data_IF_307697166905
#
_entry.id   IF_307697166905
#
_cell.length_a   1.000
_cell.length_b   1.000
_cell.length_c   1.000
_cell.angle_alpha   90.00
_cell.angle_beta   90.00
_cell.angle_gamma   90.00
#
_symmetry.space_group_name_H-M   'P 1'
#
loop_
_entity.id
_entity.type
_entity.pdbx_description
1 polymer ?
#
# COMPACT_ATOMS: atom_id res chain seq x y z
N UNK A 1 -18.55 5.50 -32.41
CA UNK A 1 -17.75 4.95 -31.44
C UNK A 1 -16.99 3.89 -31.25
N UNK A 2 -15.78 3.88 -31.34
CA UNK A 2 -15.29 2.61 -30.80
C UNK A 2 -15.03 1.88 -30.02
N UNK A 3 -15.95 0.32 -29.89
CA UNK A 3 -15.63 -0.01 -28.53
C UNK A 3 -13.99 -0.28 -27.68
N UNK A 4 -14.28 -0.12 -26.69
CA UNK A 4 -12.74 -0.02 -25.78
C UNK A 4 -12.50 -1.19 -26.07
N UNK A 5 -11.20 -1.63 -26.35
CA UNK A 5 -10.34 -2.66 -26.04
C UNK A 5 -10.53 -3.38 -24.62
N UNK A 6 -10.98 -4.49 -23.89
CA UNK A 6 -11.27 -4.67 -22.55
C UNK A 6 -10.16 -6.50 -22.66
N UNK A 7 -9.92 -6.84 -23.34
CA UNK A 7 -8.78 -8.13 -23.40
C UNK A 7 -7.44 -7.73 -23.57
N UNK A 8 -6.75 -8.05 -22.38
CA UNK A 8 -4.99 -8.06 -23.04
C UNK A 8 -4.17 -9.35 -22.35
N UNK A 9 -3.04 -9.69 -22.86
CA UNK A 9 -1.82 -10.99 -22.68
C UNK A 9 -2.05 -10.05 -21.43
N UNK A 10 -0.55 -10.71 -20.91
CA UNK A 10 -0.20 -10.94 -19.86
C UNK A 10 1.19 -9.72 -20.14
N UNK A 11 1.71 -9.88 -20.99
CA UNK A 11 3.12 -8.75 -21.81
C UNK A 11 2.23 -7.73 -22.11
N UNK A 12 1.41 -7.39 -22.20
CA UNK A 12 0.62 -6.26 -22.26
C UNK A 12 0.86 -5.46 -21.44
N UNK A 13 0.01 -5.91 -19.94
CA UNK A 13 -0.01 -5.76 -18.87
C UNK A 13 1.39 -5.63 -18.22
N UNK A 14 2.14 -6.77 -18.61
CA UNK A 14 3.84 -5.88 -17.94
C UNK A 14 4.31 -5.05 -18.98
N UNK A 15 3.70 -4.20 -20.02
CA UNK A 15 4.65 -3.54 -21.01
C UNK A 15 5.13 -1.85 -20.06
N UNK A 16 6.18 -1.89 -20.04
CA UNK A 16 6.90 -0.53 -19.46
C UNK A 16 7.06 0.52 -20.80
N UNK A 17 6.60 1.69 -20.36
CA UNK A 17 6.72 2.81 -21.36
C UNK A 17 7.56 2.95 -21.80
N UNK A 18 8.31 3.86 -22.86
CA UNK A 18 9.61 4.10 -23.16
C UNK A 18 10.15 5.20 -22.40
N UNK A 19 11.53 4.89 -21.61
CA UNK A 19 11.59 6.08 -20.52
C UNK A 19 12.73 6.54 -21.66
N UNK A 20 12.54 8.02 -21.52
CA UNK A 20 13.43 8.85 -21.95
C UNK A 20 14.52 9.01 -21.29
N UNK A 21 14.41 9.16 -19.53
CA UNK A 21 15.25 9.00 -18.82
C UNK A 21 14.94 8.16 -17.38
N UNK A 22 16.08 7.33 -16.80
CA UNK A 22 16.20 5.98 -15.93
C UNK A 22 15.87 7.06 -14.43
N UNK A 23 15.56 6.52 -13.41
CA UNK A 23 16.07 7.25 -12.30
C UNK A 23 16.94 6.12 -11.72
N UNK A 24 17.89 6.84 -11.20
CA UNK A 24 19.26 6.40 -10.23
C UNK A 24 19.12 7.03 -8.96
N UNK A 25 19.87 5.83 -8.10
CA UNK A 25 20.64 6.63 -6.53
C UNK A 25 21.40 5.37 -5.95
N UNK A 26 22.85 5.73 -5.85
CA UNK A 26 23.62 5.28 -5.11
C UNK A 26 23.82 3.59 -5.79
N UNK A 27 23.97 4.14 -7.07
CA UNK A 27 24.00 2.85 -8.18
C UNK A 27 22.65 2.16 -8.03
N UNK A 28 21.23 1.83 -7.71
CA UNK A 28 20.48 1.50 -7.41
C UNK A 28 19.43 2.03 -8.58
N UNK A 29 19.27 1.36 -9.52
CA UNK A 29 17.92 1.47 -10.41
C UNK A 29 16.72 1.60 -10.12
N UNK A 30 15.60 2.83 -9.81
CA UNK A 30 14.50 2.74 -9.46
C UNK A 30 13.76 2.32 -10.55
N UNK A 31 12.48 1.69 -10.30
CA UNK A 31 11.23 1.52 -11.27
C UNK A 31 10.66 2.58 -11.97
N UNK A 32 10.43 2.75 -12.83
CA UNK A 32 9.49 3.86 -13.95
C UNK A 32 10.93 5.05 -14.14
N UNK A 33 10.29 5.78 -14.99
CA UNK A 33 11.39 6.79 -15.39
C UNK A 33 10.95 8.16 -15.75
N UNK A 34 11.27 8.96 -16.59
CA UNK A 34 10.91 10.05 -17.04
C UNK A 34 10.42 9.75 -19.26
N UNK A 35 9.80 10.75 -19.23
CA UNK A 35 9.11 11.39 -20.25
C UNK A 35 10.31 12.31 -21.17
N UNK A 36 10.58 12.62 -22.44
CA UNK A 36 11.17 13.36 -23.12
C UNK A 36 11.25 14.88 -22.15
N UNK A 37 9.71 15.47 -21.82
CA UNK A 37 9.51 16.92 -20.98
C UNK A 37 9.64 16.74 -19.28
N UNK A 38 10.20 15.35 -18.80
CA UNK A 38 10.41 15.65 -17.53
C UNK A 38 9.44 14.72 -16.66
N UNK A 39 8.11 14.97 -17.53
CA UNK A 39 7.12 14.11 -16.70
C UNK A 39 7.34 12.40 -16.10
N UNK A 40 6.96 12.21 -15.32
CA UNK A 40 6.84 11.06 -14.50
C UNK A 40 6.68 9.40 -15.35
N UNK A 41 6.50 8.45 -15.81
CA UNK A 41 6.26 7.61 -15.96
C UNK A 41 6.19 6.17 -15.08
N UNK A 42 4.99 5.70 -14.52
CA UNK A 42 4.53 4.79 -13.69
C UNK A 42 5.12 3.72 -14.70
N UNK A 43 5.67 2.92 -14.03
CA UNK A 43 6.48 1.65 -14.34
C UNK A 43 4.66 0.37 -14.76
N UNK A 44 5.33 -0.12 -15.92
CA UNK A 44 3.78 -1.38 -16.56
C UNK A 44 2.92 -0.95 -16.99
N UNK A 45 2.84 0.47 -17.71
CA UNK A 45 2.00 1.45 -17.16
C UNK A 45 1.17 1.79 -18.76
N UNK A 46 1.65 1.14 -20.32
CA UNK A 46 1.38 1.88 -21.42
C UNK A 46 0.02 1.11 -21.51
N UNK A 47 -0.10 -0.15 -21.00
CA UNK A 47 -1.79 -1.28 -21.53
C UNK A 47 -2.49 -1.17 -20.52
N UNK A 48 -1.73 -1.30 -18.96
CA UNK A 48 -2.25 -1.45 -17.51
C UNK A 48 -3.61 -0.32 -16.91
N UNK A 49 -2.88 0.79 -17.33
CA UNK A 49 -3.65 1.99 -17.00
C UNK A 49 -5.22 2.24 -17.75
N UNK A 50 -5.05 2.08 -19.02
CA UNK A 50 -6.05 2.59 -19.81
C UNK A 50 -6.65 1.26 -19.61
N UNK A 51 -6.60 0.14 -20.10
CA UNK A 51 -7.68 -0.63 -19.39
C UNK A 51 -8.32 -0.87 -18.08
N UNK A 52 -7.84 -0.62 -16.89
CA UNK A 52 -8.49 -0.16 -15.71
C UNK A 52 -9.28 0.94 -15.79
N UNK A 53 -9.40 2.17 -16.77
CA UNK A 53 -10.14 2.64 -16.77
C UNK A 53 -11.26 2.04 -17.92
N UNK A 54 -11.08 1.47 -18.65
CA UNK A 54 -11.81 0.53 -20.14
C UNK A 54 -12.89 -0.08 -18.57
N UNK A 55 -12.39 -1.24 -18.00
CA UNK A 55 -13.19 -1.60 -17.15
C UNK A 55 -13.89 -0.81 -16.31
N UNK A 56 -13.31 -0.13 -15.26
CA UNK A 56 -14.16 0.88 -14.62
C UNK A 56 -15.44 1.41 -15.55
N UNK A 57 -15.02 1.98 -16.66
CA UNK A 57 -16.21 2.33 -17.51
C UNK A 57 -17.29 1.71 -18.20
N UNK A 58 -17.32 0.44 -17.94
CA UNK A 58 -17.78 -0.67 -18.41
C UNK A 58 -18.96 -0.88 -17.34
N UNK A 59 -18.29 -0.86 -15.76
CA UNK A 59 -19.56 -1.20 -14.95
C UNK A 59 -20.06 0.34 -14.80
N UNK A 60 -19.86 1.03 -15.03
CA UNK A 60 -20.39 2.66 -14.35
C UNK A 60 -21.47 2.62 -15.81
N UNK A 61 -20.82 2.53 -17.16
CA UNK A 61 -22.20 2.15 -17.75
C UNK A 61 -23.34 1.31 -17.84
N UNK A 62 -22.66 0.25 -17.15
CA UNK A 62 -24.07 -0.83 -16.45
C UNK A 62 -24.73 -0.37 -15.47
N UNK A 63 -24.30 0.56 -14.67
CA UNK A 63 -24.96 1.49 -13.60
C UNK A 63 -24.55 0.88 -12.42
N UNK A 64 -23.35 0.04 -12.53
CA UNK A 64 -22.86 0.01 -11.17
C UNK A 64 -21.69 0.90 -10.90
N UNK A 65 -21.11 0.74 -9.26
CA UNK A 65 -19.95 1.59 -8.90
C UNK A 65 -19.03 0.75 -9.25
N UNK A 66 -17.87 1.74 -9.20
CA UNK A 66 -16.30 1.33 -9.77
C UNK A 66 -15.68 0.57 -8.43
N UNK A 67 -15.96 1.38 -7.41
CA UNK A 67 -15.18 0.90 -6.29
C UNK A 67 -16.04 0.77 -5.34
N UNK A 68 -15.49 -0.41 -4.72
CA UNK A 68 -16.17 -0.98 -3.10
C UNK A 68 -15.68 -0.55 -1.96
N UNK A 69 -14.42 0.15 -2.00
CA UNK A 69 -14.15 1.15 -0.48
C UNK A 69 -14.19 2.61 -1.04
N UNK A 70 -14.45 3.66 -0.10
CA UNK A 70 -14.40 4.69 -0.21
C UNK A 70 -12.84 5.09 0.69
N UNK A 71 -12.59 6.34 -0.03
CA UNK A 71 -10.64 6.31 0.53
C UNK A 71 -11.35 7.12 1.81
N UNK A 72 -12.38 7.70 2.14
CA UNK A 72 -12.93 8.08 3.21
C UNK A 72 -12.98 7.39 4.60
N UNK A 73 -12.77 6.00 4.32
CA UNK A 73 -13.47 4.67 4.85
C UNK A 73 -11.85 4.36 5.99
N UNK A 74 -11.02 4.84 5.30
CA UNK A 74 -9.56 5.07 6.47
C UNK A 74 -8.67 6.21 6.67
N UNK A 75 -9.23 7.42 6.21
CA UNK A 75 -9.00 8.71 6.41
C UNK A 75 -8.43 8.56 8.01
N UNK A 76 -7.54 8.94 8.56
CA UNK A 76 -6.74 8.93 9.94
C UNK A 76 -5.95 9.65 10.63
N UNK A 77 -5.99 10.20 11.63
CA UNK A 77 -4.86 10.87 11.83
C UNK A 77 -3.32 10.25 11.94
N UNK A 78 -1.98 11.01 11.50
CA UNK A 78 -1.23 10.43 11.62
C UNK A 78 -0.02 11.12 12.64
N UNK A 79 0.36 10.13 13.49
CA UNK A 79 1.30 10.23 14.43
C UNK A 79 2.68 10.02 14.44
N UNK A 80 3.63 11.22 14.04
CA UNK A 80 3.10 12.24 14.70
C UNK A 80 2.63 13.40 12.93
N UNK A 81 2.06 14.42 13.58
CA UNK A 81 1.38 14.62 12.37
C UNK A 81 2.71 15.68 12.03
N UNK A 82 2.47 16.61 10.66
CA UNK A 82 3.12 17.09 9.94
C UNK A 82 3.76 18.11 10.78
N UNK A 83 2.97 19.10 11.23
CA UNK A 83 4.09 20.30 12.23
C UNK A 83 4.43 19.58 13.11
N UNK A 84 4.08 18.60 14.29
CA UNK A 84 5.29 17.66 14.74
C UNK A 84 6.25 17.28 14.23
N UNK A 85 5.89 16.47 12.85
CA UNK A 85 7.24 15.66 12.32
C UNK A 85 8.30 16.60 11.70
N UNK A 86 8.05 18.22 11.70
CA UNK A 86 8.60 19.20 10.84
C UNK A 86 9.20 19.67 12.07
N UNK A 87 8.92 19.78 13.22
CA UNK A 87 9.79 19.88 14.44
C UNK A 87 10.33 19.25 15.58
N UNK A 88 10.16 18.34 15.23
CA UNK A 88 11.32 16.82 15.60
C UNK A 88 12.47 17.06 14.57
N UNK A 89 12.27 17.13 13.30
CA UNK A 89 13.79 17.12 12.60
C UNK A 89 14.60 18.52 12.52
N UNK A 90 13.56 19.67 12.36
CA UNK A 90 14.12 20.73 12.81
C UNK A 90 15.10 20.79 14.19
N UNK A 91 15.12 20.10 14.92
CA UNK A 91 15.33 20.26 16.69
C UNK A 91 16.34 19.32 16.69
N UNK A 92 16.85 18.58 15.93
CA UNK A 92 17.88 17.19 15.44
C UNK A 92 17.02 15.75 16.57
N UNK A 93 15.70 16.11 16.67
CA UNK A 93 15.10 14.50 17.10
C UNK A 93 14.97 13.60 16.23
N UNK A 94 16.12 13.51 14.94
CA UNK A 94 15.41 12.50 14.09
C UNK A 94 15.57 10.79 13.97
N UNK A 95 16.13 10.02 15.68
CA UNK A 95 16.15 9.48 16.12
C UNK A 95 14.46 8.31 15.55
N UNK A 96 13.34 9.12 16.40
CA UNK A 96 11.92 8.86 16.12
C UNK A 96 11.80 8.55 14.65
N UNK A 97 11.98 9.94 13.71
CA UNK A 97 11.78 9.82 12.51
C UNK A 97 12.46 8.40 11.80
N UNK A 98 13.45 8.33 11.82
CA UNK A 98 14.29 7.03 11.15
C UNK A 98 13.48 5.62 11.43
N UNK A 99 13.25 5.56 12.83
CA UNK A 99 12.27 4.10 13.62
C UNK A 99 11.12 4.39 12.44
N UNK A 100 10.38 5.70 12.34
CA UNK A 100 8.89 5.67 11.67
C UNK A 100 8.91 5.12 10.07
N UNK A 101 9.83 5.69 9.64
CA UNK A 101 9.79 5.94 8.35
C UNK A 101 10.85 4.45 8.07
N UNK A 102 11.41 4.00 8.71
CA UNK A 102 11.71 1.99 8.77
C UNK A 102 11.01 1.96 8.75
N UNK A 103 9.71 1.82 9.68
CA UNK A 103 8.22 1.10 10.00
C UNK A 103 7.70 1.11 8.42
N UNK A 104 7.35 2.34 8.26
CA UNK A 104 6.62 2.52 6.60
C UNK A 104 7.51 1.58 5.24
N UNK A 105 8.52 1.42 5.46
CA UNK A 105 9.53 0.97 4.58
C UNK A 105 9.13 -0.44 4.55
N UNK A 106 9.21 -1.44 5.60
CA UNK A 106 8.86 -2.44 6.47
C UNK A 106 7.62 -2.90 5.95
N UNK A 107 6.60 -2.35 6.26
CA UNK A 107 5.37 -2.71 6.05
C UNK A 107 5.15 -2.59 3.94
N UNK A 108 5.72 -1.25 3.32
CA UNK A 108 5.77 -1.57 2.16
C UNK A 108 6.28 -2.62 1.32
N UNK A 109 7.22 -3.25 1.46
CA UNK A 109 8.10 -4.96 1.52
C UNK A 109 7.35 -6.05 2.52
N UNK A 110 6.24 -5.93 3.19
CA UNK A 110 4.84 -6.70 3.18
C UNK A 110 3.95 -6.52 1.78
N UNK A 111 3.90 -6.08 1.44
CA UNK A 111 2.87 -5.65 0.22
C UNK A 111 3.30 -6.73 -0.64
N UNK A 112 4.27 -6.77 -1.16
CA UNK A 112 4.91 -7.79 -2.37
C UNK A 112 4.84 -9.53 -1.77
N UNK A 113 5.07 -9.53 -0.38
CA UNK A 113 5.22 -10.55 0.21
C UNK A 113 3.52 -11.40 0.34
N UNK A 114 2.80 -10.51 0.46
CA UNK A 114 0.96 -10.44 0.52
C UNK A 114 1.05 -10.96 -0.69
N UNK A 115 1.08 -10.50 -1.97
CA UNK A 115 0.47 -10.83 -3.01
C UNK A 115 1.36 -12.43 -3.19
N UNK A 116 2.80 -12.17 -3.54
CA UNK A 116 3.47 -13.36 -3.71
C UNK A 116 2.19 -15.24 -3.15
N UNK A 117 1.88 -15.12 -2.25
CA UNK A 117 0.65 -15.69 -1.36
C UNK A 117 -0.09 -16.29 -1.87
N UNK A 118 -1.20 -15.10 -2.76
CA UNK A 118 -2.31 -15.28 -3.63
C UNK A 118 -1.72 -16.56 -4.42
N UNK A 119 -2.46 -17.90 -4.55
CA UNK A 119 -2.14 -19.05 -5.47
C UNK A 119 -3.02 -18.50 -7.07
N UNK A 120 -2.13 -19.15 -7.84
CA UNK A 120 -2.83 -18.67 -8.90
C UNK A 120 -4.30 -19.62 -9.31
N UNK A 121 -5.01 -19.47 -9.81
CA UNK A 121 -6.50 -20.18 -9.82
C UNK A 121 -7.14 -19.83 -11.41
N UNK A 122 -7.91 -20.54 -11.51
CA UNK A 122 -8.80 -20.56 -12.97
C UNK A 122 -10.07 -19.53 -12.26
N UNK A 123 -10.15 -18.43 -12.32
CA UNK A 123 -11.36 -17.57 -11.47
C UNK A 123 -12.76 -18.02 -11.84
N UNK A 124 -12.67 -18.41 -13.73
CA UNK A 124 -13.85 -18.40 -14.23
C UNK A 124 -14.05 -19.65 -13.54
N UNK A 125 -13.75 -20.94 -12.89
CA UNK A 125 -14.52 -21.97 -12.19
C UNK A 125 -15.45 -22.11 -11.32
N UNK A 126 -15.15 -20.38 -10.90
CA UNK A 126 -16.36 -20.23 -10.06
C UNK A 126 -17.33 -19.05 -9.78
N UNK A 127 -16.70 -18.84 -10.87
CA UNK A 127 -18.15 -17.40 -11.19
C UNK A 127 -18.90 -17.78 -12.47
N UNK A 128 -20.33 -17.46 -12.71
CA UNK A 128 -21.58 -17.95 -13.77
C UNK A 128 -20.89 -16.83 -14.78
N UNK A 129 -20.79 -15.85 -14.64
CA UNK A 129 -20.58 -14.76 -15.77
C UNK A 129 -19.36 -14.98 -16.30
N UNK A 130 -18.95 -14.62 -17.66
CA UNK A 130 -17.99 -14.72 -18.42
C UNK A 130 -16.88 -13.62 -17.80
N UNK A 131 -15.68 -13.51 -17.79
CA UNK A 131 -14.72 -12.51 -16.91
C UNK A 131 -13.45 -12.54 -17.82
N UNK A 132 -13.33 -13.28 -18.91
CA UNK A 132 -12.34 -13.13 -20.02
C UNK A 132 -12.24 -11.01 -20.32
N UNK A 133 -12.82 -10.41 -20.56
CA UNK A 133 -13.06 -9.10 -20.66
C UNK A 133 -13.58 -7.95 -19.47
N UNK A 134 -13.02 -8.72 -18.43
CA UNK A 134 -13.09 -7.87 -17.43
C UNK A 134 -11.63 -7.41 -16.21
N UNK A 135 -11.49 -6.52 -15.66
CA UNK A 135 -10.38 -6.63 -14.46
C UNK A 135 -10.27 -8.11 -13.59
N UNK A 136 -11.21 -8.91 -12.99
CA UNK A 136 -11.24 -10.09 -12.71
C UNK A 136 -10.57 -10.76 -13.31
N UNK A 137 -11.26 -11.19 -14.70
CA UNK A 137 -10.20 -11.70 -15.30
C UNK A 137 -8.59 -11.65 -15.80
N UNK A 138 -8.23 -10.44 -15.98
CA UNK A 138 -6.82 -10.29 -15.72
C UNK A 138 -6.02 -10.26 -14.79
N UNK A 139 -6.19 -10.47 -13.20
CA UNK A 139 -5.74 -10.47 -11.88
C UNK A 139 -4.46 -11.52 -12.01
N UNK A 140 -5.01 -12.47 -12.40
CA UNK A 140 -3.90 -13.97 -12.80
C UNK A 140 -3.19 -14.01 -13.95
N UNK A 141 -3.43 -12.89 -15.02
CA UNK A 141 -2.75 -12.92 -16.42
C UNK A 141 -1.92 -11.11 -16.14
N UNK A 142 -1.79 -11.18 -15.13
CA UNK A 142 -0.42 -10.07 -15.28
C UNK A 142 -0.90 -8.78 -14.20
N UNK A 143 -2.38 -9.01 -13.93
CA UNK A 143 -2.50 -7.61 -12.35
C UNK A 143 -1.86 -7.87 -11.37
N UNK A 144 -1.58 -8.72 -10.76
CA UNK A 144 -1.11 -9.43 -9.86
C UNK A 144 0.20 -9.07 -9.47
N UNK A 145 0.88 -9.71 -10.87
CA UNK A 145 2.12 -9.89 -11.20
C UNK A 145 3.15 -8.03 -11.19
N UNK A 146 2.52 -7.41 -11.89
CA UNK A 146 3.00 -6.11 -12.06
C UNK A 146 2.90 -5.47 -10.81
N UNK A 147 1.29 -5.38 -10.09
CA UNK A 147 1.65 -5.05 -8.59
C UNK A 147 2.73 -5.65 -7.76
N UNK A 148 2.73 -6.76 -7.82
CA UNK A 148 4.57 -7.59 -6.79
C UNK A 148 5.73 -7.16 -7.79
N UNK A 149 5.85 -6.86 -8.38
CA UNK A 149 6.82 -6.09 -9.46
C UNK A 149 7.37 -4.95 -9.53
N UNK A 150 6.03 -4.30 -8.95
CA UNK A 150 6.30 -2.80 -8.26
C UNK A 150 6.53 -2.31 -6.72
N UNK A 151 5.74 -3.60 -6.38
CA UNK A 151 6.36 -3.26 -4.67
C UNK A 151 7.86 -3.47 -4.29
N UNK A 152 8.00 -4.76 -5.19
CA UNK A 152 9.69 -5.38 -4.92
C UNK A 152 10.60 -5.04 -5.81
N UNK A 153 10.63 -4.98 -7.08
CA UNK A 153 10.98 -4.72 -8.06
C UNK A 153 11.20 -5.66 -8.75
N UNK A 154 11.75 -5.84 -9.89
CA UNK A 154 11.89 -6.56 -11.24
C UNK A 154 13.36 -6.46 -11.54
N UNK A 155 13.90 -8.06 -11.78
CA UNK A 155 15.22 -8.29 -12.47
C UNK A 155 16.33 -7.22 -11.86
N UNK A 156 16.49 -6.13 -12.17
CA UNK A 156 17.81 -5.13 -11.95
C UNK A 156 17.09 -3.95 -11.04
N UNK A 157 15.85 -3.50 -11.48
CA UNK A 157 14.95 -2.45 -10.96
C UNK A 157 14.32 -2.58 -9.43
N UNK A 158 14.82 -1.99 -8.44
CA UNK A 158 14.40 -1.73 -7.42
C UNK A 158 12.89 -1.25 -7.46
N UNK A 159 11.99 -1.81 -6.24
CA UNK A 159 10.65 -1.89 -6.00
C UNK A 159 9.95 -0.33 -5.34
N UNK A 160 9.18 -0.54 -4.40
CA UNK A 160 8.53 0.51 -3.36
C UNK A 160 9.26 0.35 -2.16
N UNK A 161 9.77 -0.96 -1.73
CA UNK A 161 10.28 -1.13 -0.45
C UNK A 161 11.95 0.11 -0.58
N UNK A 162 12.56 -0.92 -1.73
CA UNK A 162 13.68 -0.02 -1.60
C UNK A 162 14.12 1.59 -2.44
N UNK A 163 12.99 1.73 -2.67
CA UNK A 163 12.75 3.62 -2.99
C UNK A 163 12.65 4.30 -1.91
N UNK A 164 11.80 3.71 -1.04
CA UNK A 164 11.14 4.05 0.17
C UNK A 164 12.74 4.48 1.00
N UNK A 165 12.86 3.11 1.70
CA UNK A 165 14.54 3.25 2.07
C UNK A 165 15.77 4.36 1.68
N UNK A 166 15.80 4.62 0.03
CA UNK A 166 16.31 4.93 -0.59
C UNK A 166 16.01 7.00 -0.27
N UNK A 167 14.47 7.09 -0.19
CA UNK A 167 13.66 8.33 0.35
C UNK A 167 14.64 8.78 1.84
N UNK A 168 14.05 7.95 2.23
CA UNK A 168 14.35 8.06 3.95
C UNK A 168 15.81 8.65 4.39
N UNK A 169 17.01 7.66 3.76
CA UNK A 169 18.44 7.70 3.75
C UNK A 169 18.63 9.39 3.33
N UNK A 170 18.28 9.79 1.80
CA UNK A 170 18.41 11.03 1.56
C UNK A 170 18.11 12.15 1.90
N UNK A 171 16.59 11.97 2.80
CA UNK A 171 16.05 12.89 3.21
C UNK A 171 16.64 12.81 4.78
N UNK A 172 17.39 12.22 5.11
CA UNK A 172 17.76 12.39 6.97
C UNK A 172 19.30 11.70 6.90
N UNK A 173 19.76 12.18 5.67
CA UNK A 173 21.49 12.48 5.32
C UNK A 173 22.27 10.79 5.79
N UNK A 174 21.72 9.59 5.62
CA UNK A 174 22.07 8.44 5.95
C UNK A 174 21.85 8.19 7.49
N UNK A 175 20.87 8.06 8.03
CA UNK A 175 21.08 7.91 9.08
C UNK A 175 21.35 6.52 9.61
N UNK A 176 21.80 6.48 10.85
CA UNK A 176 22.29 5.29 11.28
C UNK A 176 21.16 4.09 12.06
N UNK A 177 21.11 3.34 10.99
CA UNK A 177 20.16 1.96 10.99
C UNK A 177 20.83 0.73 11.64
N UNK A 178 19.68 0.32 13.12
CA UNK A 178 20.40 -0.30 14.21
C UNK A 178 19.47 -1.49 13.84
N UNK A 179 19.44 -3.10 14.17
CA UNK A 179 19.01 -3.63 14.32
C UNK A 179 18.02 -3.54 14.76
N UNK A 180 17.81 -3.26 15.81
CA UNK A 180 16.32 -3.00 16.94
C UNK A 180 15.19 -1.82 16.54
N UNK A 181 15.75 -1.34 15.05
CA UNK A 181 14.39 -1.00 14.28
C UNK A 181 13.35 -1.91 13.61
N UNK A 182 14.05 -3.10 14.12
CA UNK A 182 13.31 -4.10 12.95
C UNK A 182 12.83 -5.24 14.17
N UNK A 183 12.76 -4.47 15.77
CA UNK A 183 12.33 -5.54 16.77
C UNK A 183 11.09 -5.09 17.13
N UNK A 184 10.53 -5.98 18.04
CA UNK A 184 9.05 -5.89 18.19
C UNK A 184 8.07 -4.41 17.84
N UNK A 185 7.49 -4.66 16.64
CA UNK A 185 7.08 -3.95 15.35
C UNK A 185 5.64 -4.19 15.42
N UNK A 186 4.97 -3.41 15.50
CA UNK A 186 3.15 -3.33 15.89
C UNK A 186 2.57 -3.93 15.21
N UNK A 187 3.14 -4.69 14.39
CA UNK A 187 2.88 -5.57 12.95
C UNK A 187 3.46 -6.67 12.86
N UNK A 188 2.70 -7.86 12.16
CA UNK A 188 3.59 -9.18 11.88
C UNK A 188 3.55 -8.54 10.52
N UNK A 189 4.73 -9.92 10.00
CA UNK A 189 5.54 -10.10 8.93
C UNK A 189 4.20 -11.48 7.96
N UNK A 190 4.06 -11.19 6.85
CA UNK A 190 3.45 -12.45 6.01
C UNK A 190 4.13 -13.23 6.41
N UNK A 191 3.49 -14.85 6.27
CA UNK A 191 3.86 -15.64 6.23
C UNK A 191 4.88 -16.08 4.88
N UNK A 192 6.05 -16.69 5.28
CA UNK A 192 7.18 -16.57 4.34
C UNK A 192 8.12 -15.52 4.36
N UNK A 193 8.14 -14.47 5.03
CA UNK A 193 8.85 -13.40 4.47
C UNK A 193 10.07 -13.60 5.73
N UNK A 194 11.56 -13.59 4.88
CA UNK A 194 12.55 -13.70 5.58
C UNK A 194 13.41 -12.86 6.08
N UNK A 195 12.95 -11.58 5.77
CA UNK A 195 13.75 -10.27 6.36
C UNK A 195 13.73 -9.92 8.03
N UNK A 196 14.10 -9.06 8.45
CA UNK A 196 14.88 -8.56 9.77
C UNK A 196 13.60 -8.43 10.62
N UNK A 197 12.34 -8.21 9.73
CA UNK A 197 11.17 -7.89 10.73
C UNK A 197 10.54 -8.70 11.60
N UNK A 198 10.48 -8.51 13.24
CA UNK A 198 10.24 -8.88 14.05
C UNK A 198 9.47 -8.64 15.05
N UNK A 199 7.59 -9.10 15.09
CA UNK A 199 6.69 -8.77 15.63
C UNK A 199 7.06 -8.03 17.00
N UNK A 200 6.02 -8.14 17.86
CA UNK A 200 5.79 -7.83 19.24
C UNK A 200 4.90 -8.78 19.37
N UNK A 201 4.63 -9.56 20.40
CA UNK A 201 3.39 -10.98 20.79
C UNK A 201 2.18 -10.51 20.59
N UNK A 202 1.85 -9.14 20.86
CA UNK A 202 0.69 -8.72 20.98
C UNK A 202 0.43 -8.30 19.38
N UNK A 203 1.18 -7.99 18.36
CA UNK A 203 1.00 -8.01 16.89
C UNK A 203 -0.24 -8.96 16.20
N UNK A 204 -1.46 -8.43 15.27
CA UNK A 204 -1.90 -9.11 14.88
C UNK A 204 -1.27 -9.95 13.76
N UNK A 205 -1.62 -11.27 13.97
CA UNK A 205 -1.45 -12.19 12.39
C UNK A 205 -2.17 -12.27 11.75
N UNK A 206 -1.71 -12.82 10.54
CA UNK A 206 -3.04 -13.03 9.26
C UNK A 206 -4.07 -14.41 9.44
N UNK A 207 -3.87 -15.11 10.99
CA UNK A 207 -4.58 -15.54 11.17
C UNK A 207 -6.13 -15.23 11.41
N UNK A 208 -6.71 -14.42 11.11
CA UNK A 208 -7.91 -13.97 11.10
C UNK A 208 -8.43 -14.36 9.82
N UNK A 209 -7.63 -14.43 8.22
CA UNK A 209 -8.25 -14.61 7.23
C UNK A 209 -9.16 -15.84 7.07
N UNK A 210 -8.63 -16.84 7.88
CA UNK A 210 -9.04 -18.35 7.61
C UNK A 210 -10.84 -18.12 8.74
N UNK A 211 -11.14 -17.08 9.71
CA UNK A 211 -12.27 -17.04 10.42
C UNK A 211 -13.21 -16.84 9.61
N UNK A 212 -14.39 -16.89 9.82
CA UNK A 212 -15.89 -17.20 9.05
C UNK A 212 -15.57 -16.80 7.96
N UNK A 213 -15.08 -17.87 7.05
CA UNK A 213 -15.19 -18.23 6.23
C UNK A 213 -16.93 -18.85 5.56
N UNK A 214 -17.05 -19.01 4.59
CA UNK A 214 -18.47 -19.65 3.88
C UNK A 214 -18.39 -21.45 4.15
N UNK A 215 -19.09 -22.18 4.42
CA UNK A 215 -19.02 -23.87 4.22
C UNK A 215 -19.42 -23.98 2.13
N UNK A 216 -20.25 -23.05 2.21
CA UNK A 216 -20.93 -23.60 1.05
C UNK A 216 -20.02 -22.52 -0.18
N UNK A 217 -18.93 -22.32 -0.08
CA UNK A 217 -17.97 -21.01 -0.84
C UNK A 217 -16.84 -22.40 -0.63
N UNK A 218 -16.39 -21.84 -1.63
CA UNK A 218 -14.44 -22.36 -1.98
C UNK A 218 -14.15 -21.88 -1.55
N UNK A 219 -13.01 -22.07 -0.34
CA UNK A 219 -12.02 -21.35 0.65
C UNK A 219 -11.07 -20.86 -0.16
N UNK A 220 -10.62 -21.15 -1.08
CA UNK A 220 -9.06 -20.71 -1.84
C UNK A 220 -9.57 -19.07 -2.50
N UNK A 221 -11.47 -19.08 -3.17
CA UNK A 221 -11.96 -17.69 -4.15
C UNK A 221 -11.83 -16.71 -2.33
N UNK A 222 -12.79 -17.08 -1.54
CA UNK A 222 -12.65 -16.50 -0.48
C UNK A 222 -11.47 -15.71 0.43
N UNK A 223 -10.61 -16.66 0.60
CA UNK A 223 -9.09 -16.23 0.92
C UNK A 223 -8.36 -14.92 -0.12
N UNK A 224 -8.58 -15.35 -1.48
CA UNK A 224 -8.12 -14.49 -2.33
C UNK A 224 -8.85 -13.19 -2.37
N UNK A 225 -10.49 -13.26 -2.13
CA UNK A 225 -11.10 -12.13 -2.24
C UNK A 225 -10.77 -11.21 -0.64
N UNK A 226 -10.47 -11.83 0.23
CA UNK A 226 -10.06 -11.42 1.35
C UNK A 226 -9.01 -10.65 1.16
N UNK A 227 -8.00 -11.57 0.91
CA UNK A 227 -6.29 -10.59 0.46
C UNK A 227 -6.50 -9.52 -0.47
N UNK A 228 -7.02 -9.45 -1.45
CA UNK A 228 -7.11 -8.40 -2.28
C UNK A 228 -8.15 -7.13 -1.56
N UNK A 229 -8.98 -7.30 -0.86
CA UNK A 229 -9.58 -6.26 0.25
C UNK A 229 -8.33 -6.06 0.93
N UNK A 230 -7.81 -6.83 1.60
CA UNK A 230 -6.73 -6.30 2.48
C UNK A 230 -5.80 -5.47 1.84
N UNK A 231 -5.17 -6.37 0.83
CA UNK A 231 -4.41 -5.64 0.11
C UNK A 231 -4.57 -3.85 0.06
N UNK A 232 -5.89 -3.86 -0.43
CA UNK A 232 -6.89 -2.37 -1.34
C UNK A 232 -6.51 -1.39 0.36
N UNK A 233 -6.82 -2.14 1.18
CA UNK A 233 -7.36 -1.08 2.47
C UNK A 233 -5.83 -0.97 2.94
N UNK A 234 -4.41 -1.51 2.74
CA UNK A 234 -3.19 -1.05 2.76
C UNK A 234 -3.15 0.17 1.82
N UNK A 235 -3.06 -0.20 0.14
CA UNK A 235 -2.85 0.83 -0.20
C UNK A 235 -3.45 2.36 0.03
N UNK A 236 -5.17 2.01 0.51
CA UNK A 236 -5.83 3.01 1.20
C UNK A 236 -5.16 3.72 2.16
N UNK A 237 -4.49 3.21 3.48
CA UNK A 237 -3.53 4.18 4.45
C UNK A 237 -2.43 4.26 4.11
N UNK A 238 -1.43 3.88 2.74
CA UNK A 238 0.08 3.93 2.81
C UNK A 238 -0.31 5.26 1.71
N UNK A 239 -1.16 5.49 1.39
CA UNK A 239 -1.50 7.05 0.55
C UNK A 239 -1.40 8.31 1.40
N UNK A 240 -1.95 8.09 2.10
CA UNK A 240 -2.21 8.80 3.33
C UNK A 240 -1.28 9.42 3.96
N UNK A 241 -0.18 8.06 4.59
CA UNK A 241 1.17 7.88 4.79
C UNK A 241 2.18 8.59 3.94
N UNK A 242 2.12 8.58 2.54
CA UNK A 242 2.74 8.95 1.71
C UNK A 242 2.79 10.63 1.43
N UNK A 243 0.91 11.08 1.65
CA UNK A 243 1.20 12.26 1.13
C UNK A 243 1.67 13.20 2.82
N UNK A 244 1.57 12.27 4.09
CA UNK A 244 2.60 13.27 4.66
C UNK A 244 3.60 13.11 4.82
N UNK A 245 4.45 12.02 4.28
CA UNK A 245 5.95 11.97 4.15
C UNK A 245 6.51 12.85 2.89
N UNK A 246 5.51 12.98 2.00
CA UNK A 246 5.70 14.00 0.41
C UNK A 246 5.60 15.51 1.74
N UNK A 247 4.56 15.95 2.25
CA UNK A 247 4.81 17.08 2.81
C UNK A 247 6.37 17.26 4.05
N UNK A 248 6.66 16.41 4.77
CA UNK A 248 7.37 16.36 5.48
C UNK A 248 8.71 16.29 5.20
N UNK A 249 9.26 15.49 4.08
CA UNK A 249 10.06 15.25 3.46
C UNK A 249 10.93 15.58 2.07
N UNK A 250 10.09 16.51 1.76
CA UNK A 250 9.93 17.28 0.66
C UNK A 250 10.04 18.92 1.67
N UNK A 251 10.08 19.26 2.79
CA UNK A 251 10.50 20.73 3.04
C UNK A 251 12.11 20.79 3.51
N UNK A 252 12.65 21.52 2.31
CA UNK A 252 14.16 21.71 2.50
C UNK A 252 14.36 22.18 3.95
N UNK A 253 13.97 22.74 4.94
CA UNK A 253 13.88 23.30 6.28
C UNK A 253 14.33 21.37 7.33
N UNK A 254 13.50 20.55 6.70
CA UNK A 254 13.85 19.45 7.19
C UNK A 254 14.38 17.96 6.61
N UNK A 255 14.53 18.29 5.35
CA UNK A 255 15.33 17.20 4.78
C UNK A 255 16.03 17.94 3.77
N UNK A 256 17.84 16.72 4.07
CA UNK A 256 18.99 17.37 2.99
C UNK A 256 18.42 16.89 1.79
N UNK A 257 17.93 15.85 1.59
CA UNK A 257 17.66 16.18 -0.33
C UNK A 257 16.27 16.23 -0.20
N UNK A 258 15.14 16.75 -0.22
CA UNK A 258 13.78 17.48 -0.48
C UNK A 258 13.62 17.51 -1.56
N UNK A 259 14.26 17.63 -2.81
CA UNK A 259 13.45 17.52 -3.90
C UNK A 259 13.48 16.02 -4.32
N UNK A 260 14.43 15.05 -3.80
CA UNK A 260 14.59 13.86 -4.66
C UNK A 260 13.11 13.08 -3.37
N UNK A 261 13.14 13.54 -2.06
CA UNK A 261 12.23 12.59 -1.50
C UNK A 261 10.98 13.32 -1.95
N UNK A 262 10.80 14.25 -1.94
CA UNK A 262 9.36 14.57 -2.52
C UNK A 262 9.34 14.07 -3.86
N UNK A 263 10.22 14.21 -5.20
CA UNK A 263 9.97 13.23 -6.03
C UNK A 263 9.81 11.83 -6.23
N UNK A 264 10.38 11.30 -5.46
CA UNK A 264 10.41 9.80 -5.75
C UNK A 264 8.56 9.12 -4.77
N UNK A 265 8.76 10.53 -3.58
CA UNK A 265 7.36 9.59 -3.13
C UNK A 265 6.14 10.00 -3.67
N UNK A 266 5.92 11.25 -4.48
CA UNK A 266 5.28 11.71 -5.39
C UNK A 266 4.99 10.24 -6.57
N UNK A 267 6.50 9.98 -6.84
CA UNK A 267 6.60 8.65 -8.15
C UNK A 267 5.30 7.08 -7.38
N UNK A 268 5.99 6.86 -6.14
CA UNK A 268 4.98 5.63 -5.72
C UNK A 268 3.48 6.11 -5.62
N UNK A 269 3.27 7.24 -4.75
CA UNK A 269 1.55 7.50 -4.71
C UNK A 269 1.29 7.59 -6.21
N UNK A 270 1.97 7.73 -7.26
CA UNK A 270 1.39 7.64 -8.93
C UNK A 270 1.61 6.41 -9.42
N UNK A 271 1.99 5.23 -8.99
CA UNK A 271 1.95 4.05 -8.82
C UNK A 271 0.91 3.37 -8.04
N UNK A 272 0.76 3.99 -6.72
CA UNK A 272 0.04 3.23 -5.52
C UNK A 272 -1.85 3.41 -6.61
N UNK A 273 -1.96 4.52 -7.17
CA UNK A 273 -3.15 4.75 -8.03
C UNK A 273 -3.70 3.67 -8.77
N UNK A 274 -2.74 3.02 -9.56
CA UNK A 274 -2.64 1.93 -10.31
C UNK A 274 -3.24 0.80 -9.85
N UNK A 275 -2.87 0.48 -8.59
CA UNK A 275 -2.46 -0.53 -7.78
C UNK A 275 -4.45 -0.33 -7.21
N UNK A 276 -4.72 0.34 -6.42
CA UNK A 276 -5.51 0.97 -5.95
C UNK A 276 -7.17 0.36 -7.11
N UNK A 277 -6.47 1.27 -8.13
CA UNK A 277 -7.69 0.99 -9.27
C UNK A 277 -7.97 -0.33 -10.00
N UNK A 278 -7.11 -1.14 -10.12
CA UNK A 278 -7.73 -2.52 -10.24
C UNK A 278 -8.31 -3.22 -9.50
N UNK A 279 -7.63 -3.36 -7.91
CA UNK A 279 -8.18 -4.05 -7.19
C UNK A 279 -10.01 -3.44 -6.73
N UNK A 280 -10.35 -1.84 -6.44
CA UNK A 280 -11.15 -1.43 -6.48
C UNK A 280 -11.79 -2.26 -7.91
N UNK A 281 -11.58 -1.53 -9.10
CA UNK A 281 -12.46 -2.50 -10.32
C UNK A 281 -12.48 -3.76 -10.23
N UNK A 282 -11.69 -4.69 -9.72
CA UNK A 282 -11.76 -6.06 -10.09
C UNK A 282 -12.45 -6.42 -8.91
N UNK A 283 -12.72 -5.95 -7.67
CA UNK A 283 -13.60 -6.08 -6.69
C UNK A 283 -14.95 -5.67 -6.72
N UNK A 284 -15.05 -4.68 -7.67
CA UNK A 284 -16.14 -4.31 -7.82
C UNK A 284 -16.92 -4.91 -9.04
N UNK A 285 -16.13 -5.32 -9.86
CA UNK A 285 -16.75 -6.39 -10.93
C UNK A 285 -17.25 -7.63 -10.10
N UNK A 286 -16.92 -8.40 -9.45
CA UNK A 286 -16.96 -9.27 -8.62
C UNK A 286 -18.02 -9.45 -7.54
N UNK A 287 -18.00 -7.95 -7.15
CA UNK A 287 -19.35 -7.81 -6.29
C UNK A 287 -20.81 -7.51 -7.24
N UNK A 288 -21.03 -7.67 -8.64
CA UNK A 288 -21.97 -7.77 -9.67
C UNK A 288 -22.19 -9.22 -10.18
N UNK A 289 -21.39 -9.92 -9.99
CA UNK A 289 -21.06 -11.39 -10.74
C UNK A 289 -21.64 -12.52 -9.39
N UNK A 290 -22.08 -13.57 -9.69
CA UNK A 290 -22.87 -14.53 -9.09
C UNK A 290 -21.42 -15.90 -9.41
N UNK A 291 -21.21 -16.10 -8.09
CA UNK A 291 -20.88 -17.17 -7.19
C UNK A 291 -21.09 -18.33 -7.37
N UNK A 292 -20.69 -19.37 -7.84
CA UNK A 292 -20.87 -20.90 -7.86
C UNK A 292 -20.75 -21.53 -6.36
N UNK A 293 -21.44 -22.58 -5.74
CA UNK A 293 -21.52 -22.66 -4.28
C UNK A 293 -20.54 -24.12 -4.52
N UNK A 294 -20.55 -24.98 -3.79
CA UNK A 294 -19.61 -26.18 -3.71
C UNK A 294 -20.67 -27.02 -3.58
N UNK A 295 -21.71 -26.88 -2.83
CA UNK A 295 -23.03 -27.77 -3.25
C UNK A 295 -24.01 -27.22 -4.61
N UNK A 296 -23.93 -26.87 -5.41
CA UNK A 296 -23.67 -27.20 -6.46
C UNK A 296 -25.44 -26.12 -6.93
N UNK A 297 -25.41 -24.82 -6.16
CA UNK A 297 -26.38 -23.45 -6.10
C UNK A 297 -25.34 -22.14 -6.23
N UNK A 298 -25.84 -21.06 -6.20
CA UNK A 298 -24.75 -20.10 -6.71
C UNK A 298 -25.66 -18.89 -5.23
N UNK A 299 -24.49 -17.63 -5.09
CA UNK A 299 -24.31 -16.81 -4.02
C UNK A 299 -24.11 -15.13 -4.86
N UNK A 300 -24.65 -14.15 -4.14
CA UNK A 300 -24.17 -13.03 -4.97
C UNK A 300 -22.65 -12.88 -4.62
N UNK A 301 -22.07 -12.18 -5.05
CA UNK A 301 -20.60 -11.46 -5.02
C UNK A 301 -20.13 -10.80 -4.19
N UNK A 302 -21.35 -9.93 -4.32
CA UNK A 302 -21.41 -8.23 -3.64
C UNK A 302 -21.31 -9.20 -1.44
N UNK A 303 -21.32 -10.31 -1.51
CA UNK A 303 -22.30 -10.94 -0.10
C UNK A 303 -20.21 -11.04 0.64
N UNK A 304 -19.55 -11.69 -0.89
CA UNK A 304 -18.59 -11.96 -0.21
C UNK A 304 -17.23 -10.58 -0.21
N UNK A 305 -17.42 -9.99 -1.13
CA UNK A 305 -16.49 -8.66 -0.90
C UNK A 305 -17.05 -7.62 0.19
N UNK A 306 -18.04 -7.36 0.46
CA UNK A 306 -18.42 -6.76 1.38
C UNK A 306 -18.62 -7.29 3.12
N UNK A 307 -18.55 -8.72 3.15
CA UNK A 307 -17.97 -9.07 4.05
C UNK A 307 -16.65 -8.81 4.20
N UNK A 308 -15.37 -9.25 3.45
CA UNK A 308 -14.40 -9.33 3.38
C UNK A 308 -14.16 -7.53 3.69
N UNK A 309 -14.40 -6.49 2.80
CA UNK A 309 -14.41 -4.97 3.43
C UNK A 309 -14.98 -5.06 4.57
N UNK A 310 -15.89 -4.99 5.08
CA UNK A 310 -16.25 -4.86 6.50
C UNK A 310 -15.08 -5.54 7.64
N UNK A 311 -14.52 -6.96 7.25
CA UNK A 311 -13.63 -7.17 8.47
C UNK A 311 -12.04 -6.66 8.23
N UNK A 312 -11.64 -6.16 6.91
CA UNK A 312 -10.44 -5.86 6.86
C UNK A 312 -10.13 -3.98 7.38
N UNK A 313 -11.76 -3.25 7.13
CA UNK A 313 -11.61 -1.95 7.58
C UNK A 313 -11.70 -2.34 9.25
N UNK A 314 -12.38 -3.31 10.03
CA UNK A 314 -12.53 -3.55 11.37
C UNK A 314 -11.38 -3.57 11.75
N UNK A 315 -10.44 -4.87 11.11
CA UNK A 315 -9.34 -4.89 11.72
C UNK A 315 -8.22 -3.86 11.61
N UNK A 316 -8.47 -3.00 10.98
CA UNK A 316 -7.24 -1.72 9.74
C UNK A 316 -7.56 -0.45 10.66
N UNK A 317 -8.56 -0.27 11.43
CA UNK A 317 -8.80 0.66 11.61
C UNK A 317 -9.45 0.97 13.17
N UNK A 318 -9.19 -0.56 13.63
CA UNK A 318 -9.46 -0.66 15.27
C UNK A 318 -8.31 -1.30 16.03
N UNK A 319 -7.98 -1.98 17.10
CA UNK A 319 -7.23 -1.70 17.68
C UNK A 319 -5.39 -1.71 16.94
N UNK A 320 -5.50 -2.45 16.57
CA UNK A 320 -4.18 -2.53 15.30
C UNK A 320 -3.79 -1.30 14.52
N UNK A 321 -4.79 -0.35 14.62
CA UNK A 321 -4.51 0.93 14.02
C UNK A 321 -3.93 2.17 15.07
N UNK A 322 -4.79 1.92 16.82
CA UNK A 322 -3.85 2.62 18.07
C UNK A 322 -2.59 2.00 17.70
N UNK A 323 -2.15 0.50 18.00
CA UNK A 323 -1.19 0.23 18.32
C UNK A 323 0.24 0.74 17.68
N UNK A 324 -0.46 0.47 16.71
CA UNK A 324 0.67 1.47 15.20
C UNK A 324 1.17 2.85 15.76
N UNK A 325 -0.36 4.01 16.48
CA UNK A 325 -0.45 5.12 16.45
C UNK A 325 0.62 5.24 17.91
N UNK A 326 0.44 4.39 18.82
CA UNK A 326 1.21 4.04 19.98
C UNK A 326 2.76 3.42 19.78
N UNK A 327 2.98 2.94 19.43
CA UNK A 327 4.25 2.74 19.08
C UNK A 327 5.06 3.90 17.89
N UNK A 328 4.49 4.82 17.24
CA UNK A 328 4.94 5.72 16.63
C UNK A 328 5.19 6.99 17.91
N UNK A 329 4.36 7.32 18.81
CA UNK A 329 4.15 8.61 19.56
C UNK A 329 5.04 7.48 21.05
N UNK A 330 5.73 6.35 21.10
CA UNK A 330 6.29 5.59 21.78
C UNK A 330 7.91 6.35 21.38
N UNK A 331 8.12 6.18 20.52
CA UNK A 331 9.59 6.09 20.05
C UNK A 331 9.65 7.62 19.89
N UNK A 332 9.04 8.31 19.71
CA UNK A 332 8.86 10.44 19.81
C UNK A 332 9.30 10.58 21.26
N UNK A 333 8.14 10.17 22.42
CA UNK A 333 8.81 9.93 23.44
C UNK A 333 9.84 9.77 24.24
N UNK A 334 10.36 8.40 23.50
CA UNK A 334 11.84 8.14 24.59
C UNK A 334 12.20 8.93 23.61
N UNK A 335 13.01 9.30 22.72
CA UNK A 335 13.65 10.13 22.10
C UNK A 335 13.57 11.55 22.61
N UNK A 336 12.51 12.16 22.88
CA UNK A 336 12.23 14.18 23.58
C UNK A 336 12.73 13.19 25.01
N UNK A 337 12.65 12.56 25.96
CA UNK A 337 13.23 11.93 26.83
C UNK A 337 14.71 12.08 26.92
N UNK A 338 15.15 11.85 25.96
CA UNK A 338 16.68 11.73 25.78
C UNK A 338 17.31 12.83 25.22
N UNK A 339 16.37 13.27 25.12
CA UNK A 339 16.88 14.98 24.40
C UNK A 339 17.89 15.95 25.23
N UNK A 340 18.80 16.84 25.05
CA UNK A 340 19.01 17.90 26.38
C UNK A 340 18.28 18.61 26.03
N UNK A 341 17.34 19.06 25.62
CA UNK A 341 16.16 20.07 25.45
C UNK A 341 15.03 19.29 25.71
N UNK A 342 14.54 18.71 26.26
CA UNK A 342 13.79 17.54 25.95
C UNK A 342 12.28 17.96 26.63
N UNK A 343 12.51 18.48 27.69
CA UNK A 343 11.12 19.11 28.61
C UNK A 343 10.05 20.22 27.84
N UNK A 344 11.52 21.23 27.19
CA UNK A 344 10.83 21.98 26.13
C UNK A 344 10.37 21.66 24.63
N UNK A 345 11.14 20.57 24.35
CA UNK A 345 10.38 20.02 23.10
C UNK A 345 9.19 19.11 23.13
N UNK A 346 9.01 18.42 24.54
CA UNK A 346 7.83 17.71 24.49
C UNK A 346 6.44 18.67 24.80
N UNK A 347 6.92 20.24 25.30
CA UNK A 347 5.91 21.15 25.68
C UNK A 347 5.57 21.56 24.26
N UNK A 348 6.19 21.77 23.31
CA UNK A 348 6.15 22.45 22.11
C UNK A 348 5.53 21.26 21.02
N UNK A 349 5.84 19.87 20.88
CA UNK A 349 5.37 18.64 20.48
C UNK A 349 4.09 18.72 21.07
N UNK A 350 3.66 18.79 22.33
CA UNK A 350 1.87 18.92 22.47
C UNK A 350 0.96 19.89 22.28
N UNK A 351 1.93 20.68 22.18
CA UNK A 351 1.24 22.10 21.81
C UNK A 351 0.71 22.24 20.14
N UNK A 352 1.39 21.51 19.37
CA UNK A 352 1.20 20.99 18.08
C UNK A 352 0.28 19.83 17.71
N UNK A 353 0.00 19.23 18.24
CA UNK A 353 -0.94 18.22 18.36
C UNK A 353 -2.64 18.85 18.15
N UNK A 354 -2.76 18.42 17.01
CA UNK A 354 -4.20 19.08 15.91
C UNK A 354 -5.39 17.99 17.08
N UNK A 355 -5.36 17.04 18.06
CA UNK A 355 -6.14 16.93 19.03
C UNK A 355 -5.45 17.06 20.51
N UNK A 356 -5.65 17.35 21.72
CA UNK A 356 -5.21 16.93 22.74
C UNK A 356 -4.78 15.68 23.11
N UNK A 357 -3.92 15.09 23.33
CA UNK A 357 -2.97 13.89 23.35
C UNK A 357 -3.71 13.52 24.95
N UNK A 358 -4.51 12.72 24.64
CA UNK A 358 -5.30 12.14 26.18
C UNK A 358 -4.51 11.95 27.67
N UNK A 359 -4.02 12.51 28.29
CA UNK A 359 -3.25 12.38 29.10
C UNK A 359 -3.40 11.07 30.08
#
# INVERSE_FOLDING_TARGET
MTTARLTYSRDEILTDPGYATRIERNDVLLHGGYASDGSYLPPRSVHRVPAIAAWAAQLEAAGHPSRVIKPEAVDRAFIPNIAQAKMLLRNGASGAMTRILTLVGVVEGFGNDGIKLIPQMDLQRFIVEPIDATCLGHLFRGLLEAHGNDEAGRDDEAGHDQMWFAVRDAALSDPPITLDMFENLPIAPPPGYNGPAKPSPEAITVGGMLEGLREDIAPELQLMVRAMVQILVIELLAYHTFAWASEVLGDPTCSAESEFARATIDHIRTDEDIHVAYLQCGLAELATMTVRTTTGGTVAGADLVSAACRTALDNQTGARFDRILDYRLAQVRAELAAHPDGDRLTAEFDALANEPTAA
#
